data_IF_581722115543
#
_entry.id   IF_581722115543
#
_cell.length_a   1.000
_cell.length_b   1.000
_cell.length_c   1.000
_cell.angle_alpha   90.00
_cell.angle_beta   90.00
_cell.angle_gamma   90.00
#
_symmetry.space_group_name_H-M   'P 1'
#
loop_
_entity.id
_entity.type
_entity.pdbx_description
1 polymer ?
#
# COMPACT_ATOMS: atom_id res chain seq x y z
N UNK A 1 28.54 -18.90 15.78
CA UNK A 1 27.76 -19.01 14.87
C UNK A 1 27.23 -18.08 14.94
N UNK A 2 27.38 -17.06 14.24
CA UNK A 2 26.78 -15.27 14.11
C UNK A 2 24.98 -15.62 13.57
N UNK A 3 24.54 -15.05 14.09
CA UNK A 3 22.80 -15.53 14.10
C UNK A 3 22.55 -13.90 12.92
N UNK A 4 22.86 -14.14 11.85
CA UNK A 4 22.66 -13.23 10.73
C UNK A 4 21.25 -12.96 10.74
N UNK A 5 20.70 -11.46 11.60
CA UNK A 5 19.24 -11.62 11.91
C UNK A 5 19.35 -10.66 9.81
N UNK A 6 17.74 -11.47 9.99
CA UNK A 6 16.83 -10.67 8.53
C UNK A 6 17.39 -9.47 8.61
N UNK A 7 17.82 -8.40 7.83
CA UNK A 7 17.57 -7.06 8.16
C UNK A 7 16.01 -6.74 7.48
N UNK A 8 15.23 -7.47 7.34
CA UNK A 8 13.66 -7.58 7.62
C UNK A 8 12.96 -7.69 8.27
N UNK A 9 13.71 -8.52 9.36
CA UNK A 9 13.43 -8.98 11.08
C UNK A 9 13.40 -7.84 11.73
N UNK A 10 14.94 -6.91 11.60
CA UNK A 10 15.04 -5.72 12.41
C UNK A 10 14.25 -4.77 12.15
N UNK A 11 13.18 -4.67 10.91
CA UNK A 11 12.41 -3.43 10.63
C UNK A 11 10.66 -3.49 10.84
N UNK A 12 10.36 -4.54 11.57
CA UNK A 12 9.53 -4.91 12.43
C UNK A 12 9.49 -4.28 13.92
N UNK A 13 8.21 -3.98 14.41
CA UNK A 13 7.92 -3.21 15.66
C UNK A 13 7.40 -4.23 16.39
N UNK A 14 8.38 -4.78 17.29
CA UNK A 14 7.75 -5.95 17.99
C UNK A 14 6.70 -5.71 19.01
N UNK A 15 6.41 -4.22 19.36
CA UNK A 15 5.16 -3.78 20.24
C UNK A 15 4.18 -3.77 19.13
N UNK A 16 3.72 -3.63 17.71
CA UNK A 16 2.58 -3.66 17.03
C UNK A 16 2.40 -5.16 16.72
N UNK A 17 3.60 -6.50 16.77
CA UNK A 17 3.16 -7.50 16.63
C UNK A 17 2.56 -8.38 17.67
N UNK A 18 2.57 -7.85 19.06
CA UNK A 18 1.94 -8.38 20.47
C UNK A 18 0.62 -7.89 20.38
N UNK A 19 -0.31 -7.11 19.97
CA UNK A 19 -1.51 -6.93 19.51
C UNK A 19 -2.79 -7.62 19.34
N UNK A 20 -3.71 -7.73 19.81
CA UNK A 20 -4.77 -8.47 19.51
C UNK A 20 -5.56 -8.11 18.31
N UNK A 21 -6.82 -8.83 18.09
CA UNK A 21 -7.22 -8.30 16.46
C UNK A 21 -8.03 -7.09 16.73
N UNK A 22 -8.38 -6.51 17.88
CA UNK A 22 -9.05 -5.47 18.22
C UNK A 22 -7.84 -4.16 17.88
N UNK A 23 -6.60 -4.42 18.27
CA UNK A 23 -5.56 -3.39 18.61
C UNK A 23 -5.11 -3.19 16.80
N UNK A 24 -5.25 -4.86 16.21
CA UNK A 24 -4.95 -4.27 15.14
C UNK A 24 -5.75 -3.80 14.08
N UNK A 25 -6.65 -3.36 14.60
CA UNK A 25 -8.21 -2.97 14.01
C UNK A 25 -8.34 -1.01 14.07
N UNK A 26 -7.93 -0.95 15.53
CA UNK A 26 -7.76 0.56 15.70
C UNK A 26 -6.36 1.08 15.46
N UNK A 27 -5.48 -0.19 15.12
CA UNK A 27 -3.79 0.52 14.71
C UNK A 27 -3.93 1.46 13.97
N UNK A 28 -2.88 2.84 14.48
CA UNK A 28 -3.11 3.90 13.37
C UNK A 28 -2.60 3.66 12.27
N UNK A 29 -1.58 2.98 11.31
CA UNK A 29 -1.09 2.54 10.29
C UNK A 29 -2.25 2.12 9.06
N UNK A 30 -3.63 1.28 9.92
CA UNK A 30 -4.83 0.93 9.21
C UNK A 30 -5.66 2.38 9.40
N UNK A 31 -5.68 3.10 10.33
CA UNK A 31 -6.68 4.11 10.36
C UNK A 31 -6.16 4.76 9.59
N UNK A 32 -4.50 5.16 8.68
CA UNK A 32 -4.25 5.90 7.66
C UNK A 32 -4.14 5.64 6.42
N UNK A 33 -4.01 4.20 6.22
CA UNK A 33 -4.91 3.26 4.96
C UNK A 33 -5.90 3.94 4.86
N UNK A 34 -7.02 3.64 6.15
CA UNK A 34 -8.83 3.69 5.46
C UNK A 34 -8.88 5.35 4.95
N UNK A 35 -7.91 6.23 5.90
CA UNK A 35 -8.31 7.42 5.52
C UNK A 35 -8.08 7.57 3.83
N UNK A 36 -6.84 6.87 3.52
CA UNK A 36 -6.26 7.44 2.07
C UNK A 36 -7.21 6.37 1.43
N UNK A 37 -7.78 5.19 1.02
CA UNK A 37 -8.62 4.56 0.69
C UNK A 37 -10.39 5.31 0.28
N UNK A 38 -10.62 5.48 1.20
CA UNK A 38 -11.84 6.41 1.26
C UNK A 38 -11.71 8.25 0.96
N UNK A 39 -10.56 9.07 0.67
CA UNK A 39 -10.03 10.31 -0.28
C UNK A 39 -10.22 10.32 -0.70
N UNK A 40 -11.27 11.24 -1.87
CA UNK A 40 -11.78 12.15 -2.71
C UNK A 40 -10.19 12.09 -3.61
N UNK A 41 -9.07 12.72 -2.97
CA UNK A 41 -8.24 12.91 -3.93
C UNK A 41 -7.48 11.83 -4.63
N UNK A 42 -7.66 10.11 -3.42
CA UNK A 42 -7.43 9.21 -4.29
C UNK A 42 -8.31 8.64 -5.38
N UNK A 43 -9.71 8.96 -5.24
CA UNK A 43 -10.58 8.29 -6.38
C UNK A 43 -10.07 9.27 -7.46
N UNK A 44 -9.78 10.22 -7.41
CA UNK A 44 -9.36 11.32 -8.79
C UNK A 44 -8.33 11.11 -9.24
N UNK A 45 -7.75 10.26 -8.95
CA UNK A 45 -6.87 9.06 -9.96
C UNK A 45 -7.22 8.14 -10.91
N UNK A 46 -8.42 7.93 -10.46
CA UNK A 46 -9.56 7.12 -11.91
C UNK A 46 -9.16 7.61 -13.10
N UNK A 47 -9.79 9.19 -12.97
CA UNK A 47 -9.60 10.48 -14.42
C UNK A 47 -8.17 10.72 -14.58
N UNK A 48 -6.88 10.42 -14.01
CA UNK A 48 -5.50 10.59 -14.22
C UNK A 48 -4.86 9.50 -14.97
N UNK A 49 -4.61 9.48 -16.44
CA UNK A 49 -3.84 8.83 -17.33
C UNK A 49 -2.59 8.27 -16.91
N UNK A 50 -2.60 6.99 -17.58
CA UNK A 50 -0.90 6.59 -17.06
C UNK A 50 -0.15 6.73 -18.50
N UNK A 51 1.24 7.05 -18.07
CA UNK A 51 1.87 6.99 -19.49
C UNK A 51 1.90 5.62 -20.03
N UNK A 52 1.78 5.39 -21.65
CA UNK A 52 1.25 4.58 -22.36
C UNK A 52 2.17 4.77 -23.25
N UNK A 53 2.94 3.11 -23.84
CA UNK A 53 3.84 3.37 -25.02
C UNK A 53 2.98 2.81 -26.33
N UNK A 54 3.41 3.50 -27.55
CA UNK A 54 2.50 3.92 -28.59
C UNK A 54 2.35 3.08 -29.40
N UNK A 55 3.38 1.89 -29.13
CA UNK A 55 2.94 0.39 -29.92
C UNK A 55 2.02 -0.28 -29.62
N UNK A 56 0.79 -0.25 -27.80
CA UNK A 56 0.34 -0.93 -27.51
C UNK A 56 -0.84 -0.33 -26.91
N UNK A 57 -2.00 -0.73 -28.01
CA UNK A 57 -3.70 0.18 -27.02
C UNK A 57 -3.94 -1.18 -26.41
N UNK A 58 -2.96 -2.16 -25.36
CA UNK A 58 -3.43 -2.90 -24.26
C UNK A 58 -4.31 -2.38 -23.37
N UNK A 59 -4.85 -2.89 -22.53
CA UNK A 59 -5.96 -2.03 -21.05
C UNK A 59 -5.38 -1.30 -20.63
N UNK A 60 -5.85 -0.07 -21.13
CA UNK A 60 -5.38 1.36 -20.48
C UNK A 60 -5.29 1.42 -19.02
N UNK A 61 -4.16 1.25 -17.92
CA UNK A 61 -4.52 1.93 -16.44
C UNK A 61 -4.18 3.31 -16.38
N UNK A 62 -5.05 3.13 -15.19
CA UNK A 62 -5.18 5.22 -14.91
C UNK A 62 -4.61 4.90 -13.76
N UNK A 63 -4.08 6.09 -13.00
CA UNK A 63 -3.20 6.17 -11.95
C UNK A 63 -3.64 5.85 -10.95
N UNK A 64 -4.96 5.50 -10.43
CA UNK A 64 -5.71 4.88 -9.80
C UNK A 64 -5.08 3.18 -9.31
N UNK A 65 -5.47 2.44 -10.76
CA UNK A 65 -5.19 1.06 -10.66
C UNK A 65 -3.60 0.72 -10.72
N UNK A 66 -2.57 1.58 -11.14
CA UNK A 66 -1.30 2.12 -11.41
C UNK A 66 -1.33 1.56 -9.71
N UNK A 67 -1.49 2.62 -8.81
CA UNK A 67 -0.94 2.73 -7.42
C UNK A 67 -1.95 1.18 -6.67
N UNK A 68 -3.01 0.72 -7.18
CA UNK A 68 -3.45 -0.33 -6.95
C UNK A 68 -2.50 -1.40 -6.84
N UNK A 69 -1.96 -1.67 -7.75
CA UNK A 69 -0.65 -2.55 -8.55
C UNK A 69 0.36 -2.87 -7.50
N UNK A 70 0.73 -1.66 -7.27
CA UNK A 70 2.46 -0.96 -6.33
C UNK A 70 1.75 -1.36 -5.16
N UNK A 71 0.97 -1.54 -4.67
CA UNK A 71 0.28 -1.80 -2.95
C UNK A 71 0.29 -2.86 -2.67
N UNK A 72 0.23 -3.79 -3.85
CA UNK A 72 0.30 -5.70 -3.90
C UNK A 72 1.99 -5.71 -3.69
#
# INVERSE_FOLDING_TARGET
MDQETDPRAARRDPVAGSGGFTDLATSPFRIDRDRIAASPFFARLGGVTQVVSAGGAGLLHNRLTHSLKVAQ
#
